data_IF_813719056835
#
_entry.id   IF_813719056835
#
_cell.length_a   1.000
_cell.length_b   1.000
_cell.length_c   1.000
_cell.angle_alpha   90.00
_cell.angle_beta   90.00
_cell.angle_gamma   90.00
#
_symmetry.space_group_name_H-M   'P 1'
#
loop_
_entity.id
_entity.type
_entity.pdbx_description
1 polymer ?
#
# COMPACT_ATOMS: atom_id res chain seq x y z
N UNK A 1 1.17 13.95 18.57
CA UNK A 1 0.71 15.65 18.09
C UNK A 1 -0.43 14.97 16.47
N UNK A 2 -0.68 16.41 15.94
CA UNK A 2 -1.90 16.14 14.68
C UNK A 2 -0.48 15.96 13.40
N UNK A 3 0.72 16.41 13.39
CA UNK A 3 1.41 15.79 12.03
C UNK A 3 2.51 14.50 12.39
N UNK A 4 2.05 14.16 14.17
CA UNK A 4 2.55 12.30 13.84
C UNK A 4 2.06 11.72 13.67
N UNK A 5 0.47 11.77 13.34
CA UNK A 5 -0.88 11.58 12.97
C UNK A 5 -0.86 11.38 11.46
N UNK A 6 -0.73 12.29 10.83
CA UNK A 6 -0.56 12.75 10.11
C UNK A 6 0.25 11.86 9.30
N UNK A 7 1.31 11.76 9.43
CA UNK A 7 2.66 11.61 8.98
C UNK A 7 2.30 9.55 8.78
N UNK A 8 1.85 9.08 10.14
CA UNK A 8 1.37 7.87 10.08
C UNK A 8 0.18 7.62 9.21
N UNK A 9 -0.62 8.20 8.91
CA UNK A 9 -1.52 8.19 7.80
C UNK A 9 -1.45 7.62 6.33
N UNK A 10 -0.28 9.04 6.41
CA UNK A 10 0.35 8.72 4.86
C UNK A 10 1.08 7.59 5.07
N UNK A 11 2.31 6.76 5.83
CA UNK A 11 2.55 5.98 5.60
C UNK A 11 1.45 4.41 5.37
N UNK A 12 -0.07 4.72 6.06
CA UNK A 12 -0.50 3.64 6.31
C UNK A 12 -1.12 3.65 4.43
N UNK A 13 -1.50 4.99 3.87
CA UNK A 13 -1.98 4.98 2.52
C UNK A 13 -0.82 4.94 1.49
N UNK A 14 0.80 4.56 1.99
CA UNK A 14 1.60 4.34 1.14
C UNK A 14 1.45 2.77 0.43
N UNK A 15 1.69 2.27 1.83
CA UNK A 15 1.50 0.84 2.15
C UNK A 15 0.34 0.23 1.25
N UNK A 16 -0.81 1.08 1.75
CA UNK A 16 -2.11 -0.06 1.60
C UNK A 16 -1.96 -0.30 -0.29
N UNK A 17 -1.33 1.18 -0.87
CA UNK A 17 -1.39 1.25 -2.50
C UNK A 17 -0.16 0.32 -2.93
N UNK A 18 0.61 0.05 -2.31
CA UNK A 18 1.76 -0.53 -2.74
C UNK A 18 1.53 -2.40 -2.47
N UNK A 19 0.68 -3.04 -1.53
CA UNK A 19 0.33 -3.77 -1.49
C UNK A 19 -1.17 -3.82 -2.33
N UNK A 20 -1.81 -3.04 -2.68
CA UNK A 20 -2.88 -3.30 -4.06
C UNK A 20 -2.16 -3.61 -5.46
N UNK A 21 -0.89 -2.95 -5.77
CA UNK A 21 0.05 -3.44 -6.99
C UNK A 21 0.63 -4.44 -6.69
N UNK A 22 1.15 -4.49 -5.70
CA UNK A 22 1.59 -6.27 -5.49
C UNK A 22 0.74 -7.40 -5.42
N UNK A 23 -0.14 -6.99 -4.90
CA UNK A 23 -1.69 -8.18 -5.02
C UNK A 23 -1.96 -8.31 -6.60
N UNK A 24 -1.76 -6.98 -7.42
CA UNK A 24 -1.99 -7.33 -8.87
C UNK A 24 -1.04 -7.99 -9.43
N UNK A 25 0.09 -7.84 -9.38
CA UNK A 25 1.10 -7.94 -9.79
C UNK A 25 1.45 -9.90 -9.98
N UNK A 26 0.85 -10.18 -8.54
CA UNK A 26 0.74 -11.28 -8.15
C UNK A 26 -0.35 -12.38 -8.99
N UNK A 27 -1.44 -12.12 -9.04
CA UNK A 27 -2.72 -12.19 -9.85
C UNK A 27 -2.39 -12.42 -11.57
N UNK A 28 -1.63 -11.35 -12.31
CA UNK A 28 -0.63 -11.50 -13.59
C UNK A 28 -0.18 -12.54 -13.10
N UNK A 29 0.82 -13.10 -12.54
CA UNK A 29 1.81 -13.97 -12.66
C UNK A 29 1.12 -15.56 -12.37
N UNK A 30 0.06 -15.27 -11.90
CA UNK A 30 -0.86 -16.74 -11.34
C UNK A 30 -1.44 -17.09 -12.39
N UNK A 31 -1.89 -16.17 -13.22
CA UNK A 31 -2.50 -16.47 -14.71
C UNK A 31 -1.53 -16.64 -15.58
N UNK A 32 -0.41 -16.76 -15.55
CA UNK A 32 0.43 -16.87 -16.57
C UNK A 32 0.64 -18.72 -16.96
#
# INVERSE_FOLDING_TARGET
SPDEIKAMEKRLASLSEKNEILKKALGFLAQK
#
